data_IF_470108525420
#
_entry.id   IF_470108525420
#
_cell.length_a   1.000
_cell.length_b   1.000
_cell.length_c   1.000
_cell.angle_alpha   90.00
_cell.angle_beta   90.00
_cell.angle_gamma   90.00
#
_symmetry.space_group_name_H-M   'P 1'
#
loop_
_entity.id
_entity.type
_entity.pdbx_description
1 polymer ?
#
# COMPACT_ATOMS: atom_id res chain seq x y z
N UNK A 1 -7.24 -22.73 7.18
CA UNK A 1 -6.61 -23.08 5.76
C UNK A 1 -5.17 -22.09 5.48
N UNK A 2 -4.03 -22.98 4.99
CA UNK A 2 -2.66 -22.51 5.14
C UNK A 2 -2.58 -21.35 4.59
N UNK A 3 -3.32 -20.81 3.23
CA UNK A 3 -3.72 -19.06 3.19
C UNK A 3 -3.73 -18.44 3.92
N UNK A 4 -4.92 -18.32 5.61
CA UNK A 4 -5.17 -17.83 6.75
C UNK A 4 -3.88 -17.40 7.61
N UNK A 5 -2.73 -18.20 7.36
CA UNK A 5 -1.42 -18.18 8.37
C UNK A 5 -0.78 -17.05 7.33
N UNK A 6 -0.77 -16.70 6.09
CA UNK A 6 0.25 -15.57 5.64
C UNK A 6 -0.68 -14.24 6.10
N UNK A 7 -1.64 -14.23 6.38
CA UNK A 7 -1.68 -12.80 6.40
C UNK A 7 -1.96 -12.35 8.12
N UNK A 8 -1.30 -13.57 9.22
CA UNK A 8 -0.83 -12.92 10.17
C UNK A 8 0.72 -12.78 10.59
N UNK A 9 0.92 -13.59 9.21
CA UNK A 9 2.96 -12.96 9.23
C UNK A 9 3.23 -11.89 8.47
N UNK A 10 2.49 -10.82 8.21
CA UNK A 10 2.59 -9.65 7.33
C UNK A 10 3.37 -8.79 7.49
N UNK A 11 4.00 -8.35 7.11
CA UNK A 11 4.89 -7.11 6.79
C UNK A 11 4.20 -5.81 6.88
N UNK A 12 4.35 -5.19 7.86
CA UNK A 12 3.01 -3.80 8.41
C UNK A 12 3.75 -2.51 8.32
N UNK A 13 5.53 -2.60 8.51
CA UNK A 13 6.45 -1.50 9.12
C UNK A 13 7.61 -1.62 8.02
N UNK A 14 7.85 -0.12 8.16
CA UNK A 14 9.19 -0.12 7.08
C UNK A 14 10.61 -0.94 7.83
N UNK A 15 11.01 -0.84 9.44
CA UNK A 15 11.64 -1.43 10.89
C UNK A 15 12.18 -2.62 10.33
N UNK A 16 11.12 -3.68 9.54
CA UNK A 16 11.20 -5.03 9.61
C UNK A 16 11.86 -5.34 7.89
N UNK A 17 11.67 -4.41 7.21
CA UNK A 17 11.98 -5.09 5.51
C UNK A 17 13.65 -3.52 5.57
N UNK A 18 13.56 -2.65 6.44
CA UNK A 18 15.03 -1.67 6.51
C UNK A 18 16.62 -1.93 6.26
N UNK A 19 16.58 -3.36 6.88
CA UNK A 19 18.04 -4.00 6.84
C UNK A 19 17.87 -4.54 5.12
N UNK A 20 17.10 -5.04 4.45
CA UNK A 20 16.89 -5.59 2.79
C UNK A 20 17.03 -4.21 2.13
N UNK A 21 16.75 -3.13 2.53
CA UNK A 21 16.92 -1.87 1.71
C UNK A 21 18.07 -1.33 1.88
N UNK A 22 19.27 -1.69 3.09
CA UNK A 22 19.78 -0.60 3.01
C UNK A 22 19.48 0.70 3.45
N UNK A 23 18.76 1.07 3.95
CA UNK A 23 18.47 2.47 4.53
C UNK A 23 19.09 3.30 5.86
N UNK A 24 19.74 3.96 5.39
CA UNK A 24 19.97 4.84 6.38
C UNK A 24 19.19 5.05 7.84
N UNK A 25 19.36 5.43 9.36
CA UNK A 25 18.34 5.56 9.84
C UNK A 25 17.33 7.17 9.56
N UNK A 26 17.89 8.27 8.97
CA UNK A 26 17.31 9.04 8.74
C UNK A 26 16.37 8.84 7.38
N UNK A 27 16.37 8.19 6.64
CA UNK A 27 15.89 7.47 5.13
C UNK A 27 14.75 6.35 6.05
N UNK A 28 14.68 5.55 6.93
CA UNK A 28 14.32 4.90 7.94
C UNK A 28 13.03 5.66 8.50
N UNK A 29 13.22 6.95 8.96
CA UNK A 29 12.49 7.79 9.65
C UNK A 29 11.40 8.71 9.14
N UNK A 30 12.01 9.01 7.17
CA UNK A 30 11.61 9.43 6.59
C UNK A 30 10.34 8.13 6.20
N UNK A 31 10.81 7.84 6.08
CA UNK A 31 9.55 6.58 5.42
C UNK A 31 8.49 6.17 6.29
N UNK A 32 8.72 5.94 7.47
CA UNK A 32 8.11 5.97 8.44
C UNK A 32 6.83 6.58 8.43
N UNK A 33 7.27 8.09 8.14
CA UNK A 33 6.84 9.53 8.75
C UNK A 33 5.38 9.04 6.99
N UNK A 34 6.30 8.59 6.03
CA UNK A 34 5.55 7.97 4.43
C UNK A 34 4.25 7.11 5.07
N UNK A 35 4.56 6.15 5.99
CA UNK A 35 3.49 4.98 6.35
C UNK A 35 2.41 5.17 7.16
N UNK A 36 3.11 6.05 7.80
CA UNK A 36 1.90 6.87 8.68
C UNK A 36 0.77 7.52 7.87
N UNK A 37 0.25 8.06 6.58
CA UNK A 37 0.04 8.59 5.76
C UNK A 37 -0.36 7.38 4.87
N UNK A 38 -0.19 6.91 4.13
CA UNK A 38 -0.14 5.85 3.16
C UNK A 38 0.15 4.23 3.86
N UNK A 39 -0.48 3.99 4.81
CA UNK A 39 -0.03 2.73 5.91
C UNK A 39 0.33 0.89 4.32
N UNK A 40 1.45 0.39 5.00
CA UNK A 40 2.10 -0.52 4.12
C UNK A 40 1.23 -1.87 4.91
N UNK A 41 1.16 -2.72 3.86
CA UNK A 41 0.93 -3.73 4.57
C UNK A 41 0.94 -5.01 3.16
N UNK A 42 2.11 -5.94 3.23
CA UNK A 42 2.84 -6.66 2.45
C UNK A 42 3.23 -8.30 2.82
N UNK A 43 2.50 -9.14 2.29
CA UNK A 43 2.77 -10.46 2.27
C UNK A 43 4.05 -10.80 2.47
N UNK A 44 4.81 -12.06 3.15
CA UNK A 44 5.94 -12.45 2.81
C UNK A 44 6.29 -13.23 1.82
N UNK A 45 5.02 -13.64 0.63
CA UNK A 45 5.20 -14.55 -0.41
C UNK A 45 5.42 -13.11 -1.31
N UNK A 46 4.72 -12.02 -1.14
CA UNK A 46 4.96 -10.95 -2.05
C UNK A 46 6.87 -10.18 -2.35
N UNK A 47 7.06 -9.85 -0.64
CA UNK A 47 8.20 -9.53 -0.61
C UNK A 47 9.48 -11.01 -1.02
N UNK A 48 8.77 -11.69 -1.13
CA UNK A 48 9.78 -13.13 -1.86
C UNK A 48 10.15 -13.12 -3.08
N UNK A 49 9.10 -12.40 -4.18
CA UNK A 49 9.38 -11.90 -5.32
C UNK A 49 10.14 -11.02 -5.81
N UNK A 50 10.83 -10.22 -4.78
CA UNK A 50 11.47 -8.94 -5.60
C UNK A 50 13.01 -9.31 -5.38
N UNK A 51 13.21 -8.91 -6.46
CA UNK A 51 15.05 -9.04 -6.62
C UNK A 51 15.64 -7.76 -5.66
N UNK A 52 16.10 -8.18 -4.67
CA UNK A 52 16.65 -6.79 -3.54
C UNK A 52 17.75 -6.57 -4.39
N UNK A 53 18.85 -7.53 -5.19
CA UNK A 53 20.26 -6.41 -5.52
C UNK A 53 19.11 -5.32 -7.01
N UNK A 54 18.22 -5.56 -7.33
CA UNK A 54 17.63 -4.56 -8.38
C UNK A 54 17.08 -3.47 -7.68
N UNK A 55 17.95 -2.68 -7.64
CA UNK A 55 16.92 -0.94 -7.23
C UNK A 55 15.74 -0.77 -8.21
N UNK A 56 15.37 -1.10 -8.95
CA UNK A 56 14.43 -0.54 -10.09
C UNK A 56 13.62 -2.06 -10.64
N UNK A 57 13.43 -2.96 -9.43
CA UNK A 57 12.44 -4.03 -9.38
C UNK A 57 11.05 -3.48 -9.24
N UNK A 58 9.92 -3.79 -10.20
CA UNK A 58 9.08 -3.42 -10.36
C UNK A 58 7.86 -3.84 -8.90
N UNK A 59 8.16 -5.17 -8.54
CA UNK A 59 7.01 -5.56 -7.38
C UNK A 59 7.54 -4.68 -5.85
N UNK A 60 9.12 -4.62 -5.76
CA UNK A 60 9.99 -3.55 -4.86
C UNK A 60 8.92 -2.05 -4.59
N UNK A 61 8.60 -1.88 -5.93
CA UNK A 61 8.22 -0.13 -6.37
C UNK A 61 6.35 -0.50 -5.94
N UNK A 62 6.00 -1.28 -5.93
CA UNK A 62 4.97 -1.38 -5.69
C UNK A 62 4.37 -1.75 -4.18
N UNK A 63 5.34 -2.64 -3.39
CA UNK A 63 4.81 -3.29 -2.24
C UNK A 63 5.81 -2.28 -1.08
N UNK A 64 6.72 -1.29 -1.30
CA UNK A 64 7.30 -0.56 -0.41
C UNK A 64 7.46 0.83 -0.67
N UNK A 65 7.09 1.75 0.22
CA UNK A 65 6.66 2.97 0.25
C UNK A 65 7.98 3.50 -0.24
N UNK A 66 7.68 5.14 -0.78
CA UNK A 66 8.84 5.81 -1.54
C UNK A 66 8.82 7.61 -1.00
N UNK A 67 9.68 7.53 -0.90
CA UNK A 67 9.86 8.99 -0.67
C UNK A 67 8.79 10.19 -0.87
N UNK A 68 8.63 9.63 -2.45
CA UNK A 68 8.19 10.34 -3.61
C UNK A 68 6.68 10.20 -3.15
N UNK A 69 6.37 9.41 -2.33
CA UNK A 69 4.40 9.77 -1.96
C UNK A 69 4.50 10.60 -0.77
N UNK A 70 5.44 11.48 -0.62
CA UNK A 70 5.23 12.81 0.23
C UNK A 70 4.71 14.01 -0.79
N UNK A 71 4.95 13.71 -2.36
CA UNK A 71 4.69 14.33 -3.25
C UNK A 71 2.81 14.70 -3.53
N UNK A 72 2.13 15.35 -3.10
CA UNK A 72 0.70 15.25 -3.16
C UNK A 72 -0.07 16.08 -3.82
N UNK A 73 0.58 16.43 -5.13
CA UNK A 73 0.68 17.10 -6.37
C UNK A 73 -0.65 15.94 -7.00
N UNK A 74 -1.62 16.67 -6.73
CA UNK A 74 -2.91 15.94 -7.63
C UNK A 74 -4.30 16.14 -6.83
N UNK A 75 -5.25 14.52 -7.02
CA UNK A 75 -6.36 15.16 -6.12
C UNK A 75 -6.53 13.83 -5.76
N UNK A 76 -6.99 13.37 -4.69
CA UNK A 76 -7.29 12.06 -3.68
C UNK A 76 -8.39 11.71 -4.55
N UNK A 77 -9.29 11.90 -4.76
CA UNK A 77 -10.71 11.86 -5.21
C UNK A 77 -10.06 12.02 -7.03
N UNK A 78 -9.60 11.82 -7.49
CA UNK A 78 -9.68 11.45 -9.25
C UNK A 78 -11.24 11.04 -9.97
N UNK A 79 -11.67 9.40 -9.11
CA UNK A 79 -12.73 8.97 -9.82
C UNK A 79 -13.98 9.70 -9.48
N UNK A 80 -13.96 10.76 -8.71
CA UNK A 80 -15.14 11.07 -8.14
C UNK A 80 -16.01 10.22 -7.35
N UNK A 81 -15.57 9.13 -6.73
CA UNK A 81 -15.76 8.63 -5.69
C UNK A 81 -17.17 8.95 -4.89
N UNK A 82 -16.92 10.40 -3.88
CA UNK A 82 -17.55 11.53 -3.33
C UNK A 82 -18.92 11.43 -4.00
N UNK A 83 -19.24 11.95 -4.81
CA UNK A 83 -20.26 11.94 -5.95
C UNK A 83 -20.95 10.56 -6.32
N UNK A 84 -20.32 9.56 -6.62
CA UNK A 84 -21.12 8.31 -6.89
C UNK A 84 -21.30 7.68 -5.98
N UNK A 85 -20.88 8.20 -4.49
CA UNK A 85 -21.40 7.26 -2.97
C UNK A 85 -22.60 7.30 -2.45
N UNK A 86 -23.84 6.68 -2.85
CA UNK A 86 -24.87 6.47 -2.64
C UNK A 86 -25.60 6.33 -0.89
N UNK A 87 -24.57 5.42 -0.63
CA UNK A 87 -24.83 5.13 0.64
C UNK A 87 -23.00 4.64 1.39
N UNK A 88 -22.93 4.97 2.53
CA UNK A 88 -21.56 4.02 2.89
C UNK A 88 -21.56 2.71 2.37
N UNK A 89 -20.04 3.04 1.90
CA UNK A 89 -19.75 1.63 1.20
C UNK A 89 -20.46 1.18 -0.11
N UNK A 90 -21.34 1.88 -0.81
CA UNK A 90 -22.03 2.04 -2.07
C UNK A 90 -21.58 2.68 -3.01
N UNK A 91 -21.02 2.62 -4.06
CA UNK A 91 -20.91 3.70 -4.82
C UNK A 91 -21.79 3.13 -6.45
N UNK A 92 -22.63 4.15 -7.09
CA UNK A 92 -23.32 3.91 -8.33
C UNK A 92 -22.96 4.31 -8.82
N UNK A 93 -22.16 4.39 -9.75
CA UNK A 93 -21.15 5.94 -10.73
C UNK A 93 -22.04 5.32 -11.95
N UNK A 94 -22.53 4.45 -12.78
CA UNK A 94 -22.67 3.66 -13.87
C UNK A 94 -24.28 3.18 -13.54
N UNK A 95 -25.59 3.51 -14.54
CA UNK A 95 -26.93 2.75 -14.47
C UNK A 95 -26.67 1.33 -14.10
N UNK A 96 -26.02 0.38 -14.46
CA UNK A 96 -25.59 -1.10 -14.81
C UNK A 96 -25.34 -1.70 -13.65
N UNK A 97 -24.22 -1.18 -13.11
CA UNK A 97 -23.29 -1.95 -12.22
C UNK A 97 -23.10 -0.95 -11.10
N UNK A 98 -22.57 -1.40 -9.83
CA UNK A 98 -22.35 -0.96 -8.81
C UNK A 98 -21.18 -1.25 -7.73
N UNK A 99 -20.61 -0.92 -7.11
CA UNK A 99 -19.08 -1.52 -6.04
C UNK A 99 -19.47 -1.61 -4.89
N UNK A 100 -19.25 -2.83 -4.59
CA UNK A 100 -19.29 -2.74 -2.88
C UNK A 100 -18.46 -2.69 -2.50
N UNK A 101 -18.06 -2.02 -1.19
CA UNK A 101 -16.99 -2.28 -0.20
C UNK A 101 -17.05 -2.92 0.66
N UNK A 102 -16.66 -4.30 0.70
CA UNK A 102 -17.34 -5.39 1.92
C UNK A 102 -16.52 -5.20 2.50
N UNK A 103 -15.04 -5.02 2.53
CA UNK A 103 -14.34 -4.90 3.67
C UNK A 103 -13.34 -3.47 3.46
N UNK A 104 -13.01 -2.45 4.66
CA UNK A 104 -12.22 -1.74 4.55
C UNK A 104 -10.74 -1.87 5.67
N UNK A 105 -11.07 -3.08 5.74
CA UNK A 105 -9.81 -3.44 7.02
C UNK A 105 -8.23 -3.79 6.28
#
# INVERSE_FOLDING_TARGET
MPEHKELEEVIDSVEQIAHKLGLSPDETEKLKQVALIHPMRVSPYYLSLIDWNNPNDPIRKMAVPSLKEFDLDGFYDTSGEAENTKMPGLQHKYAETALILATNR
#
